data_IF_420644192131
#
_entry.id   IF_420644192131
#
_cell.length_a   1.000
_cell.length_b   1.000
_cell.length_c   1.000
_cell.angle_alpha   90.00
_cell.angle_beta   90.00
_cell.angle_gamma   90.00
#
_symmetry.space_group_name_H-M   'P 1'
#
loop_
_entity.id
_entity.type
_entity.pdbx_description
1 polymer ?
#
# COMPACT_ATOMS: atom_id res chain seq x y z
N UNK A 1 33.68 -64.17 -44.07
CA UNK A 1 34.22 -63.13 -44.04
C UNK A 1 33.69 -62.02 -44.08
N UNK A 2 32.38 -61.42 -44.00
CA UNK A 2 31.59 -59.83 -44.48
C UNK A 2 31.40 -59.25 -43.45
N UNK A 3 31.68 -58.40 -43.12
CA UNK A 3 31.64 -57.05 -42.10
C UNK A 3 30.48 -56.31 -42.45
N UNK A 4 28.98 -56.78 -41.67
CA UNK A 4 27.91 -56.25 -42.00
C UNK A 4 27.96 -54.69 -41.37
N UNK A 5 27.90 -53.29 -41.87
CA UNK A 5 28.15 -52.05 -42.18
C UNK A 5 27.00 -51.81 -41.35
N UNK A 6 26.96 -50.98 -39.99
CA UNK A 6 25.83 -50.63 -39.07
C UNK A 6 25.97 -49.49 -39.36
N UNK A 7 24.90 -48.40 -40.55
CA UNK A 7 24.97 -46.99 -40.24
C UNK A 7 24.27 -46.23 -39.13
N UNK A 8 25.27 -45.98 -38.04
CA UNK A 8 24.34 -45.33 -36.74
C UNK A 8 24.34 -43.69 -36.89
N UNK A 9 22.64 -43.79 -38.03
CA UNK A 9 22.15 -42.75 -37.73
C UNK A 9 22.06 -41.57 -36.26
N UNK A 10 23.32 -40.80 -36.04
CA UNK A 10 23.01 -40.02 -34.73
C UNK A 10 21.67 -38.93 -35.46
N UNK A 11 20.53 -39.07 -34.93
CA UNK A 11 19.48 -37.91 -34.66
C UNK A 11 19.92 -36.51 -34.01
N UNK A 12 20.90 -36.17 -33.99
CA UNK A 12 21.31 -34.57 -33.16
C UNK A 12 19.58 -34.17 -33.32
N UNK A 13 19.05 -34.36 -32.07
CA UNK A 13 17.93 -33.34 -31.82
C UNK A 13 18.68 -32.25 -31.42
N UNK A 14 18.93 -30.53 -32.18
CA UNK A 14 18.80 -29.77 -32.13
C UNK A 14 17.79 -29.26 -30.88
N UNK A 15 17.92 -29.46 -29.98
CA UNK A 15 16.99 -28.92 -28.91
C UNK A 15 17.80 -27.48 -28.84
N UNK A 16 16.78 -26.52 -29.51
CA UNK A 16 16.60 -24.97 -29.86
C UNK A 16 17.07 -24.49 -28.50
N UNK A 17 17.79 -24.19 -27.46
CA UNK A 17 17.77 -23.35 -26.20
C UNK A 17 16.99 -22.43 -26.54
N UNK A 18 15.62 -22.57 -26.15
CA UNK A 18 14.92 -21.09 -26.43
C UNK A 18 14.97 -20.95 -24.92
N UNK A 19 15.48 -19.41 -24.64
CA UNK A 19 15.42 -18.59 -23.94
C UNK A 19 14.41 -18.24 -23.04
N UNK A 20 13.84 -19.28 -21.71
CA UNK A 20 12.60 -19.49 -21.35
C UNK A 20 12.66 -17.48 -20.85
N UNK A 21 11.32 -17.12 -20.69
CA UNK A 21 10.65 -16.20 -19.77
C UNK A 21 9.66 -16.89 -18.92
N UNK A 22 10.23 -16.32 -17.89
CA UNK A 22 9.23 -16.65 -16.57
C UNK A 22 8.92 -16.09 -15.75
N UNK A 23 7.74 -15.65 -15.49
CA UNK A 23 7.20 -14.71 -14.22
C UNK A 23 6.28 -15.31 -13.41
N UNK A 24 6.78 -14.82 -11.77
CA UNK A 24 6.10 -15.61 -10.74
C UNK A 24 5.66 -13.94 -9.66
N UNK A 25 4.32 -13.45 -9.29
CA UNK A 25 4.06 -12.57 -8.83
C UNK A 25 3.18 -13.09 -7.29
N UNK A 26 3.40 -11.98 -6.46
CA UNK A 26 2.62 -11.80 -4.91
C UNK A 26 1.82 -10.68 -5.29
N UNK A 27 0.51 -10.32 -5.26
CA UNK A 27 -0.08 -12.17 -4.96
C UNK A 27 -0.25 -12.78 -6.62
N UNK A 28 -0.72 -13.86 -6.42
CA UNK A 28 -0.83 -15.09 -7.91
C UNK A 28 -1.53 -14.31 -8.84
N UNK A 29 -1.93 -14.74 -9.79
CA UNK A 29 -2.82 -14.67 -10.96
C UNK A 29 -3.03 -13.21 -11.18
N UNK A 30 -1.91 -12.49 -11.54
CA UNK A 30 -1.98 -11.12 -12.36
C UNK A 30 -2.13 -11.18 -13.63
N UNK A 31 -2.59 -10.80 -14.35
CA UNK A 31 -2.58 -10.28 -15.66
C UNK A 31 -1.16 -9.41 -16.04
N UNK A 32 -0.56 -10.10 -16.95
CA UNK A 32 0.67 -9.90 -17.67
C UNK A 32 0.83 -9.11 -19.42
N UNK A 33 0.89 -8.03 -19.38
CA UNK A 33 1.36 -7.79 -20.79
C UNK A 33 2.65 -7.44 -20.87
N UNK A 34 2.51 -7.10 -21.82
CA UNK A 34 4.06 -6.65 -22.83
C UNK A 34 3.48 -5.51 -23.58
N UNK A 35 4.58 -4.30 -23.46
CA UNK A 35 4.43 -3.18 -24.11
C UNK A 35 5.25 -2.74 -25.17
N UNK A 36 5.05 -2.70 -26.34
CA UNK A 36 6.36 -3.06 -27.43
C UNK A 36 6.59 -1.87 -28.09
N UNK A 37 7.34 -1.32 -28.39
CA UNK A 37 8.03 -0.28 -28.81
C UNK A 37 7.30 0.80 -29.13
N UNK A 38 6.26 0.63 -29.79
CA UNK A 38 4.79 1.53 -30.12
C UNK A 38 3.97 1.98 -29.08
N UNK A 39 4.52 1.17 -27.56
CA UNK A 39 3.45 1.84 -26.75
C UNK A 39 2.48 0.84 -26.36
N UNK A 40 2.03 -0.11 -27.67
CA UNK A 40 0.86 -0.87 -27.30
C UNK A 40 1.21 -2.07 -26.28
N UNK A 41 0.18 -1.75 -25.71
CA UNK A 41 -0.76 -3.27 -24.24
C UNK A 41 -0.78 -4.30 -25.08
N UNK A 42 0.11 -5.13 -25.03
CA UNK A 42 -0.60 -6.65 -25.73
C UNK A 42 -0.94 -7.76 -24.30
N UNK A 43 -2.04 -7.80 -23.45
CA UNK A 43 -2.30 -9.25 -23.05
C UNK A 43 -1.95 -10.43 -23.05
N UNK A 44 -0.65 -11.35 -22.13
CA UNK A 44 0.37 -12.10 -22.94
C UNK A 44 -0.09 -13.62 -21.84
N UNK A 45 -0.88 -13.31 -20.43
CA UNK A 45 -1.23 -14.10 -19.87
C UNK A 45 -1.36 -13.90 -18.44
N UNK A 46 -1.37 -15.28 -17.52
CA UNK A 46 -1.59 -14.55 -16.09
C UNK A 46 0.00 -15.40 -15.51
N UNK A 47 0.33 -14.78 -14.45
CA UNK A 47 1.40 -15.50 -13.33
C UNK A 47 0.27 -16.75 -12.67
N UNK A 48 1.44 -17.73 -12.45
CA UNK A 48 2.98 -17.78 -12.90
C UNK A 48 2.82 -17.76 -14.23
N UNK A 49 3.58 -17.04 -15.09
CA UNK A 49 3.92 -17.20 -16.77
C UNK A 49 4.80 -17.30 -16.87
N UNK A 50 4.63 -18.42 -18.09
CA UNK A 50 6.08 -19.10 -19.12
C UNK A 50 5.88 -19.15 -20.38
N UNK A 51 7.04 -18.17 -21.02
CA UNK A 51 7.18 -18.32 -22.21
C UNK A 51 8.14 -17.98 -23.17
N UNK A 52 8.67 -18.05 -24.37
CA UNK A 52 9.79 -17.73 -25.34
C UNK A 52 9.99 -17.04 -25.36
N UNK A 53 10.98 -16.14 -25.49
CA UNK A 53 11.63 -15.11 -25.20
C UNK A 53 11.24 -14.69 -27.26
N UNK A 54 11.79 -15.68 -27.61
CA UNK A 54 12.04 -15.41 -29.17
C UNK A 54 10.34 -15.38 -30.14
N UNK A 55 9.74 -16.22 -29.20
CA UNK A 55 8.07 -16.21 -29.78
C UNK A 55 7.64 -14.84 -29.50
N UNK A 56 8.24 -14.06 -27.99
CA UNK A 56 7.52 -13.25 -27.49
C UNK A 56 7.98 -11.92 -28.61
N UNK A 57 9.55 -11.73 -28.88
CA UNK A 57 10.26 -10.96 -29.56
C UNK A 57 9.52 -10.42 -31.51
N UNK A 58 9.20 -11.66 -31.59
CA UNK A 58 8.65 -12.32 -33.43
C UNK A 58 7.15 -11.73 -33.20
N UNK A 59 6.42 -11.82 -31.97
CA UNK A 59 4.94 -11.68 -32.18
C UNK A 59 4.97 -10.48 -31.68
N UNK A 60 5.62 -9.22 -30.90
CA UNK A 60 5.19 -7.82 -30.39
C UNK A 60 6.64 -7.32 -31.12
N UNK A 61 7.53 -8.04 -32.07
CA UNK A 61 8.68 -6.64 -32.77
C UNK A 61 9.64 -6.06 -31.69
N UNK A 62 9.94 -6.73 -30.77
CA UNK A 62 11.09 -6.46 -29.95
C UNK A 62 12.53 -6.19 -30.63
N UNK A 63 13.27 -5.13 -30.52
CA UNK A 63 13.75 -4.98 -31.03
C UNK A 63 15.18 -4.47 -30.21
N UNK A 64 14.96 -3.70 -29.00
CA UNK A 64 16.08 -3.75 -27.85
C UNK A 64 15.57 -3.86 -26.33
N UNK A 65 14.40 -3.41 -25.69
CA UNK A 65 14.18 -3.11 -24.49
C UNK A 65 12.29 -3.66 -24.87
N UNK A 66 12.21 -5.35 -24.04
CA UNK A 66 10.59 -5.10 -23.28
C UNK A 66 9.95 -4.49 -22.19
N UNK A 67 9.06 -3.70 -22.36
CA UNK A 67 8.67 -3.39 -21.12
C UNK A 67 7.37 -4.54 -20.33
N UNK A 68 7.39 -4.64 -19.45
CA UNK A 68 6.62 -5.91 -18.72
C UNK A 68 5.90 -4.96 -17.78
N UNK A 69 4.67 -5.38 -18.08
CA UNK A 69 3.39 -4.58 -16.35
C UNK A 69 2.73 -6.18 -16.04
N UNK A 70 2.86 -6.15 -15.04
CA UNK A 70 2.39 -6.86 -14.16
C UNK A 70 1.07 -6.56 -13.52
N UNK A 71 -0.28 -6.67 -13.55
CA UNK A 71 -1.45 -5.65 -12.96
C UNK A 71 -2.57 -6.88 -12.14
N UNK A 72 -2.72 -6.26 -11.16
CA UNK A 72 -4.30 -6.88 -10.76
C UNK A 72 -4.87 -5.50 -9.94
N UNK A 73 -6.44 -5.98 -10.17
CA UNK A 73 -7.60 -5.11 -9.39
C UNK A 73 -6.69 -4.89 -8.24
N UNK A 74 -6.73 -3.71 -8.10
CA UNK A 74 -6.63 -2.77 -6.36
C UNK A 74 -5.03 -2.84 -5.81
N UNK A 75 -4.88 -3.55 -7.02
CA UNK A 75 -3.13 -2.91 -6.78
C UNK A 75 -1.85 -2.04 -7.71
N UNK A 76 -0.84 -1.73 -7.14
CA UNK A 76 -0.35 -1.15 -7.83
C UNK A 76 0.15 -1.60 -9.09
N UNK A 77 0.40 -1.66 -10.16
CA UNK A 77 0.60 -2.59 -11.26
C UNK A 77 2.35 -1.80 -11.38
N UNK A 78 2.70 -3.33 -11.41
CA UNK A 78 4.63 -3.73 -11.21
C UNK A 78 5.11 -3.51 -12.77
N UNK A 79 5.96 -2.54 -12.93
CA UNK A 79 6.38 -2.57 -14.34
C UNK A 79 8.08 -2.55 -14.39
N UNK A 80 8.65 -3.38 -15.19
CA UNK A 80 10.21 -2.95 -15.63
C UNK A 80 10.92 -3.36 -17.10
N UNK A 81 11.54 -2.94 -16.75
CA UNK A 81 12.19 -3.00 -18.63
C UNK A 81 13.11 -3.96 -18.38
N UNK A 82 12.91 -5.13 -19.10
CA UNK A 82 13.65 -6.31 -19.71
C UNK A 82 14.65 -5.89 -21.09
N UNK A 83 16.24 -5.94 -20.62
CA UNK A 83 16.76 -5.77 -21.81
C UNK A 83 16.47 -6.92 -22.88
N UNK A 84 17.06 -6.71 -23.98
CA UNK A 84 16.97 -8.19 -24.50
C UNK A 84 17.80 -8.82 -25.76
N UNK A 85 19.46 -8.30 -24.64
CA UNK A 85 20.76 -8.44 -24.97
C UNK A 85 20.78 -10.14 -24.58
N UNK A 86 21.10 -10.73 -25.31
CA UNK A 86 21.36 -12.53 -25.16
C UNK A 86 20.49 -13.47 -24.99
N UNK A 87 20.45 -14.79 -25.34
CA UNK A 87 19.50 -15.87 -25.66
C UNK A 87 19.80 -16.37 -23.59
N UNK A 88 19.41 -15.82 -22.90
CA UNK A 88 19.99 -15.96 -21.78
C UNK A 88 18.23 -15.99 -20.80
N UNK A 89 17.91 -17.15 -20.04
CA UNK A 89 16.80 -17.40 -19.22
C UNK A 89 16.46 -15.97 -18.29
N UNK A 90 15.49 -15.57 -18.65
CA UNK A 90 14.91 -14.05 -18.02
C UNK A 90 13.88 -15.06 -16.95
N UNK A 91 13.92 -14.79 -15.46
CA UNK A 91 12.79 -14.92 -14.32
C UNK A 91 12.95 -13.78 -13.50
N UNK A 92 11.91 -12.99 -13.93
CA UNK A 92 11.33 -12.16 -13.08
C UNK A 92 10.08 -12.61 -11.94
N UNK A 93 10.12 -11.66 -10.79
CA UNK A 93 9.88 -12.22 -9.55
C UNK A 93 8.98 -10.63 -8.95
N UNK A 94 7.14 -10.33 -9.90
CA UNK A 94 6.58 -9.03 -9.32
C UNK A 94 6.12 -9.29 -8.03
N UNK A 95 6.43 -8.10 -7.13
CA UNK A 95 5.61 -8.41 -5.87
C UNK A 95 4.90 -6.79 -5.96
N UNK A 96 3.49 -6.91 -6.15
CA UNK A 96 2.70 -5.94 -6.23
C UNK A 96 2.01 -5.09 -4.50
N UNK A 97 2.34 -4.62 -4.88
CA UNK A 97 1.90 -3.44 -3.56
C UNK A 97 0.36 -3.04 -3.47
N UNK A 98 -0.44 -2.96 -2.67
CA UNK A 98 -2.28 -2.92 -2.40
C UNK A 98 -1.88 -1.07 -3.07
N UNK A 99 -2.68 -0.99 -3.84
CA UNK A 99 -2.83 0.06 -4.20
C UNK A 99 -3.34 1.51 -2.49
N UNK A 100 -2.44 2.75 -3.03
CA UNK A 100 -2.67 3.80 -1.67
C UNK A 100 -3.91 4.26 -1.48
N UNK A 101 -5.25 4.39 -2.20
CA UNK A 101 -6.59 4.67 -2.37
C UNK A 101 -6.89 3.23 -1.03
N UNK A 102 -6.98 2.57 -1.68
CA UNK A 102 -7.12 0.75 -1.02
C UNK A 102 -7.54 1.23 0.40
N UNK A 103 -5.79 1.34 0.51
CA UNK A 103 -5.27 0.95 1.94
C UNK A 103 -5.04 2.01 3.01
N UNK A 104 -5.76 3.40 2.45
CA UNK A 104 -6.53 4.72 2.82
C UNK A 104 -7.43 4.44 3.36
N UNK A 105 -8.46 3.82 2.66
CA UNK A 105 -9.77 3.32 2.81
C UNK A 105 -10.06 2.29 4.26
N UNK A 106 -9.56 1.23 3.97
CA UNK A 106 -9.05 0.09 5.02
C UNK A 106 -8.45 0.72 6.03
N UNK A 107 -7.65 1.29 6.37
CA UNK A 107 -7.11 2.34 7.24
C UNK A 107 -8.31 3.21 7.87
N UNK A 108 -9.12 4.12 7.59
CA UNK A 108 -10.28 5.00 7.84
C UNK A 108 -10.85 3.96 8.56
N UNK A 109 -11.81 2.61 7.61
CA UNK A 109 -12.49 1.92 8.11
C UNK A 109 -12.60 1.55 9.46
N UNK A 110 -11.22 0.86 9.83
CA UNK A 110 -10.60 0.46 11.35
C UNK A 110 -10.58 1.91 11.75
N UNK A 111 -10.22 2.83 11.75
CA UNK A 111 -9.97 3.76 12.60
C UNK A 111 -11.67 4.24 12.79
N UNK A 112 -12.63 3.86 12.15
CA UNK A 112 -14.47 4.77 12.46
C UNK A 112 -14.57 3.23 13.39
N UNK A 113 -14.09 2.23 13.03
CA UNK A 113 -14.53 1.52 13.63
C UNK A 113 -14.17 0.96 15.38
N UNK A 114 -12.70 1.28 15.56
CA UNK A 114 -12.33 1.61 16.62
C UNK A 114 -13.05 2.57 17.51
N UNK A 115 -13.22 3.54 16.84
CA UNK A 115 -13.78 5.30 17.69
C UNK A 115 -14.98 4.67 17.91
N UNK A 116 -16.44 4.18 17.38
CA UNK A 116 -17.29 3.88 17.75
C UNK A 116 -17.01 2.59 19.01
N UNK A 117 -16.33 1.81 18.73
CA UNK A 117 -16.12 0.82 20.61
C UNK A 117 -15.29 2.16 21.59
N UNK A 118 -14.43 3.18 21.62
CA UNK A 118 -14.21 4.11 22.24
C UNK A 118 -15.72 4.72 23.04
N UNK A 119 -16.31 5.32 21.58
CA UNK A 119 -17.60 5.85 22.10
C UNK A 119 -18.40 5.27 22.79
N UNK A 120 -18.61 3.94 22.65
CA UNK A 120 -18.89 2.67 23.44
C UNK A 120 -18.95 2.39 25.23
N UNK A 121 -17.40 2.63 25.19
CA UNK A 121 -16.79 2.58 26.11
C UNK A 121 -17.00 4.57 27.24
N UNK A 122 -16.90 5.06 26.55
CA UNK A 122 -16.96 6.51 27.00
C UNK A 122 -18.09 6.69 27.91
N UNK A 123 -19.36 5.90 27.22
CA UNK A 123 -20.83 6.29 27.38
C UNK A 123 -21.12 4.72 29.01
N UNK A 124 -20.78 3.89 28.93
CA UNK A 124 -20.60 2.91 30.02
C UNK A 124 -19.49 3.43 31.15
N UNK A 125 -18.65 4.62 31.01
CA UNK A 125 -17.16 5.40 32.15
C UNK A 125 -16.59 4.33 31.88
N UNK A 126 -16.28 3.48 31.05
CA UNK A 126 -14.84 2.73 30.54
C UNK A 126 -14.01 3.10 30.24
N UNK A 127 -13.32 4.73 31.21
CA UNK A 127 -12.59 5.30 30.62
C UNK A 127 -11.13 4.36 30.69
N UNK A 128 -10.91 4.07 31.52
CA UNK A 128 -9.68 3.16 31.34
C UNK A 128 -9.12 2.36 29.93
N UNK A 129 -10.36 1.27 29.30
CA UNK A 129 -10.34 0.35 28.28
C UNK A 129 -10.15 1.72 26.85
N UNK A 130 -11.04 2.74 27.30
CA UNK A 130 -11.31 3.94 26.36
C UNK A 130 -9.96 4.33 25.44
N UNK A 131 -9.44 4.94 27.42
CA UNK A 131 -7.77 5.45 26.99
C UNK A 131 -6.90 4.29 25.85
N UNK A 132 -6.76 3.20 26.53
CA UNK A 132 -5.85 2.30 26.15
C UNK A 132 -6.11 1.64 24.48
N UNK A 133 -7.16 2.05 24.28
CA UNK A 133 -7.94 1.80 22.77
C UNK A 133 -6.91 2.99 22.01
N UNK A 134 -7.74 4.10 22.41
CA UNK A 134 -7.05 5.16 22.18
C UNK A 134 -5.50 5.86 21.67
N UNK A 135 -4.82 4.82 22.46
CA UNK A 135 -3.47 5.32 22.82
C UNK A 135 -3.06 4.09 21.56
N UNK A 136 -3.59 3.17 21.18
CA UNK A 136 -3.18 2.11 19.68
C UNK A 136 -3.13 3.03 18.63
N UNK A 137 -4.51 3.81 18.85
CA UNK A 137 -5.08 4.29 17.67
C UNK A 137 -3.87 5.72 17.35
N UNK A 138 -3.70 6.45 18.33
CA UNK A 138 -2.81 7.18 18.49
C UNK A 138 -1.57 7.07 17.50
N UNK A 139 -0.99 5.46 17.71
CA UNK A 139 0.18 5.28 17.46
C UNK A 139 0.10 4.61 15.82
N UNK A 140 -1.26 3.97 15.47
CA UNK A 140 -1.51 3.79 14.05
C UNK A 140 -1.56 5.28 13.28
N UNK A 141 -2.16 6.34 13.76
CA UNK A 141 -2.89 7.49 12.98
C UNK A 141 -2.86 8.02 14.02
N UNK A 142 -1.85 8.99 14.28
CA UNK A 142 -1.09 10.22 14.72
C UNK A 142 -1.84 11.20 14.13
N UNK A 143 -1.82 11.69 13.08
CA UNK A 143 -2.61 12.60 12.08
C UNK A 143 -3.71 12.58 12.40
N UNK A 144 -4.83 12.20 13.14
CA UNK A 144 -6.18 12.41 12.94
C UNK A 144 -6.89 12.80 14.90
N UNK A 145 -7.04 14.05 13.94
CA UNK A 145 -7.60 14.74 15.24
C UNK A 145 -8.68 14.47 16.45
N UNK A 146 -9.47 13.90 15.97
CA UNK A 146 -10.62 13.74 16.61
C UNK A 146 -9.78 11.92 17.72
N UNK A 147 -8.65 11.81 18.31
CA UNK A 147 -7.89 10.71 18.89
C UNK A 147 -7.84 11.48 19.89
N UNK A 148 -7.29 12.46 19.41
CA UNK A 148 -6.83 13.58 21.17
C UNK A 148 -8.05 14.25 21.54
N UNK A 149 -9.11 15.10 20.51
CA UNK A 149 -10.43 15.12 20.93
C UNK A 149 -10.94 14.26 22.30
N UNK A 150 -11.29 13.56 21.48
CA UNK A 150 -11.68 11.84 22.65
C UNK A 150 -11.20 11.79 23.67
N UNK A 151 -9.69 11.71 23.99
CA UNK A 151 -8.62 11.54 25.32
C UNK A 151 -8.61 13.29 25.76
N UNK A 152 -9.21 14.16 25.76
CA UNK A 152 -9.56 15.49 26.41
C UNK A 152 -10.73 15.01 26.61
N UNK A 153 -11.88 14.92 26.22
CA UNK A 153 -13.27 14.43 26.37
C UNK A 153 -12.88 13.78 27.49
N UNK A 154 -12.29 12.74 27.74
CA UNK A 154 -12.48 11.72 28.61
C UNK A 154 -11.51 12.41 29.90
N UNK A 155 -10.71 12.92 29.91
CA UNK A 155 -10.13 13.65 31.36
C UNK A 155 -10.47 14.74 31.00
N UNK A 156 -11.74 15.15 30.24
CA UNK A 156 -12.51 16.16 30.99
C UNK A 156 -14.28 15.61 31.91
N UNK A 157 -14.56 14.60 31.35
CA UNK A 157 -15.34 13.72 32.19
C UNK A 157 -15.00 13.32 33.34
N UNK A 158 -13.20 12.93 33.47
CA UNK A 158 -12.46 12.71 35.05
C UNK A 158 -12.29 13.86 35.37
N UNK A 159 -12.84 15.06 35.36
CA UNK A 159 -12.34 16.41 35.86
C UNK A 159 -11.07 16.64 35.57
N UNK A 160 -10.17 15.84 34.96
CA UNK A 160 -8.87 16.21 34.99
C UNK A 160 -8.82 17.63 34.16
N UNK A 161 -9.24 19.01 33.86
CA UNK A 161 -9.20 19.50 33.13
C UNK A 161 -7.66 20.10 32.44
N UNK A 162 -6.82 20.29 33.16
CA UNK A 162 -5.44 20.56 32.87
C UNK A 162 -4.82 19.18 31.33
N UNK A 163 -5.17 18.46 32.20
CA UNK A 163 -4.63 16.98 31.24
C UNK A 163 -5.91 16.95 29.55
N UNK A 164 -7.02 17.41 29.72
CA UNK A 164 -7.96 18.01 28.98
C UNK A 164 -7.41 18.65 28.05
N UNK A 165 -7.43 20.46 28.41
CA UNK A 165 -6.73 21.27 27.89
C UNK A 165 -5.75 20.79 26.96
N UNK A 166 -4.67 20.48 27.48
CA UNK A 166 -3.22 19.79 26.30
C UNK A 166 -3.71 18.55 25.11
N UNK A 167 -4.90 17.94 25.42
CA UNK A 167 -5.42 17.22 24.63
C UNK A 167 -6.12 17.92 23.45
N UNK A 168 -7.09 18.87 24.23
CA UNK A 168 -7.72 19.37 23.04
C UNK A 168 -6.75 20.64 22.27
N UNK A 169 -5.64 21.58 22.70
CA UNK A 169 -4.51 22.02 22.11
C UNK A 169 -3.87 20.92 21.30
N UNK A 170 -3.62 20.07 21.39
CA UNK A 170 -3.16 19.03 20.50
C UNK A 170 -4.45 18.28 19.26
N UNK A 171 -5.00 18.33 19.16
CA UNK A 171 -6.41 18.15 18.48
C UNK A 171 -6.45 19.12 17.63
N UNK A 172 -6.57 20.44 18.51
CA UNK A 172 -6.81 21.80 17.20
C UNK A 172 -5.82 21.72 16.49
N UNK A 173 -4.22 22.07 17.03
CA UNK A 173 -3.11 21.88 16.72
C UNK A 173 -3.02 20.89 15.41
N UNK A 174 -3.29 19.55 15.32
CA UNK A 174 -3.58 18.82 13.78
C UNK A 174 -4.48 19.23 12.95
N UNK A 175 -5.69 19.60 13.76
CA UNK A 175 -6.75 19.83 12.65
C UNK A 175 -7.40 21.17 13.11
N UNK A 176 -7.06 22.76 12.43
CA UNK A 176 -7.93 23.92 13.21
C UNK A 176 -8.92 23.70 12.50
N UNK A 177 -9.46 22.59 12.03
CA UNK A 177 -10.87 22.54 11.64
C UNK A 177 -12.14 22.00 12.55
N UNK A 178 -11.23 20.93 13.95
CA UNK A 178 -12.14 20.33 14.60
C UNK A 178 -12.20 21.96 15.46
N UNK A 179 -14.38 21.61 15.53
CA UNK A 179 -14.90 22.49 16.26
C UNK A 179 -15.29 22.23 17.45
N UNK A 180 -15.03 21.06 17.72
CA UNK A 180 -15.31 20.78 19.31
C UNK A 180 -14.05 20.97 20.17
N UNK A 181 -13.03 20.68 19.50
CA UNK A 181 -11.66 20.88 20.32
C UNK A 181 -11.13 22.32 20.41
N UNK A 182 -11.70 23.02 19.42
CA UNK A 182 -11.76 24.79 19.50
C UNK A 182 -12.68 24.87 20.50
N UNK A 183 -13.51 24.73 20.76
CA UNK A 183 -14.51 25.23 21.66
C UNK A 183 -14.04 24.85 23.15
N UNK A 184 -13.64 23.54 23.70
CA UNK A 184 -13.45 22.86 24.42
C UNK A 184 -11.95 23.62 25.22
N UNK A 185 -10.86 23.73 24.20
CA UNK A 185 -9.98 24.35 24.46
C UNK A 185 -9.88 26.20 25.16
N UNK A 186 -10.90 26.73 24.47
CA UNK A 186 -10.90 28.41 24.58
C UNK A 186 -11.51 27.97 26.01
N UNK A 187 -12.80 26.97 26.10
CA UNK A 187 -13.73 26.97 27.40
C UNK A 187 -12.39 27.17 28.38
N UNK A 188 -11.52 25.82 28.67
CA UNK A 188 -10.69 25.68 29.36
C UNK A 188 -9.32 26.63 29.77
N UNK A 189 -8.95 27.30 28.37
CA UNK A 189 -8.02 28.24 28.67
C UNK A 189 -8.56 29.56 29.38
N UNK A 190 -9.97 29.89 28.89
CA UNK A 190 -10.44 30.93 30.40
C UNK A 190 -11.13 30.34 31.57
N UNK A 191 -11.00 29.15 31.83
CA UNK A 191 -11.47 28.70 32.90
C UNK A 191 -9.90 28.84 33.89
N UNK A 192 -8.99 28.99 33.09
CA UNK A 192 -7.80 28.91 33.90
C UNK A 192 -6.70 29.74 33.92
N UNK A 193 -7.65 31.24 33.32
CA UNK A 193 -6.74 32.25 32.88
C UNK A 193 -5.27 31.95 32.21
N UNK A 194 -5.35 31.32 31.62
CA UNK A 194 -4.14 30.64 30.61
C UNK A 194 -4.60 31.20 29.21
N UNK A 195 -4.10 32.84 28.65
CA UNK A 195 -4.09 33.06 27.93
C UNK A 195 -3.67 32.46 26.17
N UNK A 196 -4.44 32.33 25.71
CA UNK A 196 -4.47 31.25 24.36
C UNK A 196 -3.18 31.59 23.83
N UNK A 197 -2.21 30.94 23.74
CA UNK A 197 -0.89 31.84 22.66
C UNK A 197 -1.47 31.79 21.04
N UNK A 198 -1.85 32.79 21.06
CA UNK A 198 -2.55 33.71 19.53
C UNK A 198 -0.99 33.50 19.32
N UNK A 199 -0.48 32.60 18.74
CA UNK A 199 0.25 32.61 17.42
C UNK A 199 -0.90 32.62 16.31
N UNK A 200 -0.74 33.95 15.85
CA UNK A 200 -1.63 34.40 14.91
C UNK A 200 -0.31 34.42 13.63
N UNK A 201 -0.88 33.43 12.80
CA UNK A 201 -0.48 33.59 11.05
C UNK A 201 -0.40 34.91 10.28
N UNK A 202 0.71 36.09 11.10
CA UNK A 202 0.30 37.03 9.70
C UNK A 202 1.10 36.60 8.98
N UNK A 203 0.63 36.35 7.54
CA UNK A 203 1.53 36.34 6.32
C UNK A 203 0.95 36.02 5.32
#
# INVERSE_FOLDING_TARGET
>A
MKILTFLLSTFVALGAFASEFNINSNPSDCDVFIIGENGKKNAVGKTPYKGNLESLKSTYGLTGTMQVEVYKPGFEAFNISVPLISSSAVNLNANLEVEKDIKLTQDVDLLVTDLFDVLRMMRIKDFSSAFAKLDKLEAKFPQYSIIYEMKGSISYMQKEFKKALNYYRKAFGINPKNREAYKMKVYLEKKFQVAGDVTGGNG
#
